data_IF_638460711583
#
_entry.id   IF_638460711583
#
_cell.length_a   1.000
_cell.length_b   1.000
_cell.length_c   1.000
_cell.angle_alpha   90.00
_cell.angle_beta   90.00
_cell.angle_gamma   90.00
#
_symmetry.space_group_name_H-M   'P 1'
#
loop_
_entity.id
_entity.type
_entity.pdbx_description
1 polymer ?
#
# COMPACT_ATOMS: atom_id res chain seq x y z
N UNK A 1 12.27 -10.74 -9.32
CA UNK A 1 12.14 -9.93 -8.34
C UNK A 1 10.77 -8.97 -8.70
N UNK A 2 10.07 -9.06 -8.29
CA UNK A 2 8.88 -7.69 -8.30
C UNK A 2 9.47 -6.42 -7.90
N UNK A 3 8.94 -5.61 -8.68
CA UNK A 3 8.82 -4.32 -8.54
C UNK A 3 9.01 -3.82 -7.18
N UNK A 4 9.89 -2.44 -6.28
CA UNK A 4 9.42 -2.45 -4.87
C UNK A 4 8.16 -1.38 -4.54
N UNK A 5 7.17 -1.61 -3.85
CA UNK A 5 6.21 -0.97 -3.71
C UNK A 5 6.52 0.58 -3.07
N UNK A 6 5.87 1.87 -3.50
CA UNK A 6 6.34 3.49 -3.59
C UNK A 6 4.69 4.07 -3.20
N UNK A 7 4.96 4.69 -2.67
CA UNK A 7 3.66 5.77 -2.03
C UNK A 7 2.99 5.67 -3.98
N UNK A 8 1.50 5.92 -3.76
CA UNK A 8 1.09 6.42 -5.13
C UNK A 8 0.41 4.55 -5.60
N UNK A 9 1.79 3.76 -5.10
CA UNK A 9 1.07 2.14 -5.58
C UNK A 9 -0.37 1.71 -5.43
N UNK A 10 -1.18 1.20 -6.47
CA UNK A 10 -2.49 0.71 -6.84
C UNK A 10 -2.56 -0.81 -6.44
N UNK A 11 -3.04 -1.17 -5.65
CA UNK A 11 -3.69 -2.69 -5.51
C UNK A 11 -4.91 -2.89 -6.18
N UNK A 12 -4.75 -4.47 -6.00
CA UNK A 12 -5.79 -5.17 -7.30
C UNK A 12 -7.32 -4.84 -7.53
N UNK A 13 -7.19 -4.49 -6.05
CA UNK A 13 -8.68 -4.23 -5.44
C UNK A 13 -9.37 -5.41 -4.84
N UNK A 14 -10.49 -5.57 -4.41
CA UNK A 14 -11.39 -7.58 -4.17
C UNK A 14 -12.63 -7.02 -3.28
N UNK A 15 -13.26 -8.51 -4.23
CA UNK A 15 -14.99 -8.73 -3.61
C UNK A 15 -15.75 -7.19 -3.72
N UNK A 16 -15.45 -6.57 -4.66
CA UNK A 16 -16.34 -5.79 -5.31
C UNK A 16 -15.86 -4.32 -4.77
N UNK A 17 -15.40 -4.34 -3.92
CA UNK A 17 -13.91 -2.95 -3.28
C UNK A 17 -13.34 -2.22 -4.86
N UNK A 18 -13.76 -1.10 -5.09
CA UNK A 18 -12.56 -0.27 -6.19
C UNK A 18 -11.27 -0.58 -5.41
N UNK A 19 -9.99 -0.84 -6.27
CA UNK A 19 -8.38 -0.57 -6.02
C UNK A 19 -8.27 0.64 -4.95
N UNK A 20 -7.41 0.15 -4.10
CA UNK A 20 -6.86 1.35 -2.82
C UNK A 20 -5.37 1.55 -3.74
N UNK A 21 -5.28 2.94 -3.31
CA UNK A 21 -4.07 3.82 -3.79
C UNK A 21 -3.31 3.91 -2.64
N UNK A 22 -1.85 3.02 -2.12
CA UNK A 22 -1.12 3.75 -0.84
C UNK A 22 -0.43 4.75 -0.65
N UNK A 23 -0.75 5.64 0.79
CA UNK A 23 -0.52 6.80 0.65
C UNK A 23 0.44 7.19 1.87
N UNK A 24 1.22 5.90 2.43
CA UNK A 24 1.66 6.34 3.56
C UNK A 24 2.83 5.23 3.09
N UNK A 25 4.20 5.87 3.72
CA UNK A 25 5.17 5.26 3.14
C UNK A 25 7.07 5.62 4.37
N UNK A 26 7.62 4.65 3.97
CA UNK A 26 8.98 4.98 4.64
C UNK A 26 9.96 5.90 4.32
N UNK A 27 10.00 7.19 5.20
CA UNK A 27 10.44 8.55 4.82
C UNK A 27 11.98 8.52 4.64
N UNK A 28 12.76 7.52 5.07
CA UNK A 28 14.30 7.88 5.05
C UNK A 28 14.71 6.71 3.69
N UNK A 29 13.74 6.33 2.74
CA UNK A 29 14.02 5.95 1.37
C UNK A 29 13.21 5.86 0.30
N UNK A 30 14.00 6.53 -0.45
CA UNK A 30 13.26 7.11 -1.89
C UNK A 30 13.76 6.22 -3.05
N UNK A 31 12.59 5.69 -3.74
CA UNK A 31 12.97 4.80 -5.24
C UNK A 31 12.50 6.04 -5.99
N UNK A 32 13.30 6.42 -7.17
CA UNK A 32 12.76 7.77 -8.06
C UNK A 32 12.45 8.90 -7.30
N UNK A 33 12.87 9.30 -5.87
CA UNK A 33 12.05 10.44 -5.33
C UNK A 33 11.08 10.25 -4.58
N UNK A 34 10.47 9.27 -4.59
CA UNK A 34 9.09 8.67 -3.60
C UNK A 34 9.27 7.31 -3.17
N UNK A 35 8.84 7.91 -1.39
CA UNK A 35 9.15 7.02 -0.27
C UNK A 35 8.74 5.22 -1.11
N UNK A 36 9.27 4.96 -0.40
CA UNK A 36 9.26 3.03 -0.71
C UNK A 36 8.12 2.97 0.61
N UNK A 37 7.01 2.10 -0.20
CA UNK A 37 6.31 1.12 1.19
C UNK A 37 6.76 0.00 1.91
N UNK A 38 6.96 0.29 3.27
CA UNK A 38 6.98 -1.46 4.32
C UNK A 38 5.94 -1.94 4.91
N UNK A 39 6.10 -2.80 5.82
CA UNK A 39 5.22 -3.03 6.48
C UNK A 39 4.54 -2.49 7.31
N UNK A 40 3.20 -2.34 7.71
CA UNK A 40 2.33 -1.15 8.31
C UNK A 40 1.61 -0.05 7.46
N UNK A 41 2.17 0.33 6.13
CA UNK A 41 1.87 1.52 5.49
C UNK A 41 0.03 0.87 4.83
N UNK A 42 -0.52 1.75 4.65
CA UNK A 42 -1.78 2.31 4.54
C UNK A 42 -2.53 2.55 3.28
N UNK A 43 -3.43 2.23 2.80
CA UNK A 43 -4.47 2.69 1.51
C UNK A 43 -5.21 3.86 1.68
N UNK A 44 -5.78 4.13 0.50
CA UNK A 44 -7.22 5.04 1.32
C UNK A 44 -8.09 3.82 1.37
N UNK A 45 -8.84 4.48 2.13
CA UNK A 45 -10.42 3.73 2.70
C UNK A 45 -11.16 3.30 1.37
N UNK A 46 -11.16 2.40 1.32
CA UNK A 46 -12.40 1.72 0.19
C UNK A 46 -14.02 1.04 0.48
N UNK A 47 -14.95 1.32 -0.70
CA UNK A 47 -16.16 1.06 0.09
C UNK A 47 -16.91 0.10 -1.25
N UNK A 48 -17.72 -0.37 -0.06
CA UNK A 48 -19.08 -1.11 -1.57
C UNK A 48 -20.07 -0.76 -0.69
N UNK A 49 -21.29 -1.04 -1.53
CA UNK A 49 -22.61 -1.37 -1.05
C UNK A 49 -22.84 -2.74 0.00
N UNK A 50 -23.39 -1.82 1.20
CA UNK A 50 -23.84 -2.73 2.25
C UNK A 50 -22.74 -3.60 3.08
N UNK A 51 -21.82 -2.92 3.20
CA UNK A 51 -20.39 -2.94 4.34
C UNK A 51 -19.56 -2.07 4.48
N UNK A 52 -19.44 -1.75 5.76
CA UNK A 52 -18.47 -0.68 5.97
C UNK A 52 -17.08 -0.56 5.56
N UNK A 53 -16.74 0.72 5.19
CA UNK A 53 -15.58 1.08 4.88
C UNK A 53 -14.24 0.36 5.47
N UNK A 54 -13.08 0.48 4.62
CA UNK A 54 -12.14 -0.32 5.17
C UNK A 54 -10.78 0.09 4.60
N UNK A 55 -9.56 0.04 5.18
CA UNK A 55 -8.30 0.21 4.36
C UNK A 55 -7.74 -0.89 4.55
N UNK A 56 -6.32 -0.78 3.42
CA UNK A 56 -5.54 -2.24 3.11
C UNK A 56 -4.20 -1.78 4.49
N UNK A 57 -3.17 -2.74 4.30
CA UNK A 57 -2.14 -2.59 5.21
C UNK A 57 -1.52 -3.31 4.11
N UNK A 58 -0.23 -3.01 4.16
CA UNK A 58 0.86 -3.20 3.47
C UNK A 58 1.41 -4.93 4.10
N UNK A 59 1.74 -5.59 3.53
CA UNK A 59 2.71 -7.06 4.51
C UNK A 59 3.87 -7.20 3.51
N UNK A 60 4.99 -6.71 3.93
CA UNK A 60 6.11 -6.56 3.39
C UNK A 60 6.96 -8.20 3.22
N UNK A 61 8.14 -7.68 2.57
CA UNK A 61 9.14 -9.16 2.77
C UNK A 61 9.94 -9.10 3.55
N UNK A 62 10.34 -11.26 3.40
CA UNK A 62 10.54 -11.35 4.69
C UNK A 62 12.17 -11.67 4.30
N UNK A 63 12.79 -10.97 3.16
CA UNK A 63 13.93 -10.69 2.98
C UNK A 63 14.93 -8.98 2.64
N UNK A 64 14.17 -8.19 2.38
CA UNK A 64 13.98 -6.80 2.68
C UNK A 64 13.45 -6.24 3.58
N UNK A 65 13.74 -5.30 4.73
CA UNK A 65 13.72 -4.73 5.34
C UNK A 65 13.95 -3.08 4.85
N UNK A 66 12.64 -2.34 5.69
CA UNK A 66 12.59 -1.09 5.17
C UNK A 66 12.09 0.00 6.78
N UNK A 67 12.82 0.86 7.11
CA UNK A 67 12.21 1.41 8.61
C UNK A 67 11.57 3.05 8.12
#
# INVERSE_FOLDING_TARGET
MPAVGIVGSVDSGHGGFSPGVFVSGQPLLTVNGINVLGTGDISVMHVKPDNPPHVGVITGSSKLTVN
#
